data_IF_429477568117
#
_entry.id   IF_429477568117
#
_cell.length_a   1.000
_cell.length_b   1.000
_cell.length_c   1.000
_cell.angle_alpha   90.00
_cell.angle_beta   90.00
_cell.angle_gamma   90.00
#
_symmetry.space_group_name_H-M   'P 1'
#
loop_
_entity.id
_entity.type
_entity.pdbx_description
1 polymer ?
#
# COMPACT_ATOMS: atom_id res chain seq x y z
N UNK A 1 -31.38 -50.18 -4.92
CA UNK A 1 -32.20 -50.59 -5.75
C UNK A 1 -32.50 -49.77 -6.77
N UNK A 2 -31.67 -49.77 -7.53
CA UNK A 2 -32.08 -48.51 -8.78
C UNK A 2 -31.87 -49.76 -10.29
N UNK A 3 -33.19 -49.31 -10.59
CA UNK A 3 -33.89 -50.12 -11.43
C UNK A 3 -33.44 -49.32 -12.78
N UNK A 4 -32.58 -50.98 -13.58
CA UNK A 4 -32.27 -50.27 -15.18
C UNK A 4 -33.04 -50.05 -15.96
N UNK A 5 -33.62 -48.94 -16.62
CA UNK A 5 -34.37 -48.33 -17.65
C UNK A 5 -33.82 -48.95 -18.69
N UNK A 6 -33.93 -50.56 -19.00
CA UNK A 6 -33.48 -50.47 -20.60
C UNK A 6 -34.62 -50.09 -21.25
N UNK A 7 -34.22 -49.45 -22.59
CA UNK A 7 -34.83 -49.01 -23.45
C UNK A 7 -35.11 -49.95 -24.32
N UNK A 8 -36.62 -50.28 -24.91
CA UNK A 8 -37.08 -50.98 -25.48
C UNK A 8 -36.77 -50.90 -27.12
N UNK A 9 -36.35 -51.38 -28.08
CA UNK A 9 -36.05 -51.23 -29.41
C UNK A 9 -37.27 -50.70 -30.32
N UNK A 10 -37.22 -50.51 -31.29
CA UNK A 10 -38.12 -49.29 -31.75
C UNK A 10 -39.35 -49.19 -32.34
N UNK A 11 -40.38 -48.96 -32.11
CA UNK A 11 -41.57 -48.62 -32.84
C UNK A 11 -42.00 -46.74 -32.32
N UNK A 12 -41.61 -46.25 -34.19
CA UNK A 12 -42.26 -44.76 -34.32
C UNK A 12 -40.87 -43.80 -33.60
N UNK A 13 -40.53 -42.72 -35.09
CA UNK A 13 -39.25 -41.73 -34.76
C UNK A 13 -39.43 -40.67 -33.61
N UNK A 14 -40.63 -40.64 -32.83
CA UNK A 14 -41.75 -39.86 -32.32
C UNK A 14 -40.66 -40.07 -30.93
N UNK A 15 -40.73 -41.30 -30.66
CA UNK A 15 -40.39 -41.84 -29.15
C UNK A 15 -38.93 -41.76 -28.88
N UNK A 16 -38.09 -41.61 -30.03
CA UNK A 16 -36.20 -41.07 -30.15
C UNK A 16 -36.05 -39.68 -30.10
N UNK A 17 -36.74 -38.83 -30.03
CA UNK A 17 -36.79 -37.79 -30.09
C UNK A 17 -37.24 -37.11 -28.73
N UNK A 18 -38.11 -37.84 -28.05
CA UNK A 18 -38.60 -37.81 -27.12
C UNK A 18 -37.44 -38.30 -25.48
N UNK A 19 -36.76 -39.00 -26.17
CA UNK A 19 -35.86 -40.11 -25.35
C UNK A 19 -34.70 -39.10 -25.05
N UNK A 20 -34.21 -38.34 -26.45
CA UNK A 20 -33.02 -37.69 -26.58
C UNK A 20 -33.25 -36.15 -26.26
N UNK A 21 -34.66 -35.45 -26.07
CA UNK A 21 -35.40 -34.31 -25.59
C UNK A 21 -34.41 -34.87 -23.55
N UNK A 22 -35.07 -35.82 -23.38
CA UNK A 22 -34.98 -36.19 -21.95
C UNK A 22 -33.29 -36.63 -21.30
N UNK A 23 -32.74 -37.39 -22.14
CA UNK A 23 -31.22 -36.87 -22.00
C UNK A 23 -30.84 -35.86 -21.76
N UNK A 24 -30.69 -34.86 -23.00
CA UNK A 24 -30.19 -33.58 -23.27
C UNK A 24 -30.69 -32.37 -21.41
N UNK A 25 -32.19 -32.92 -21.45
CA UNK A 25 -32.33 -32.26 -20.08
C UNK A 25 -31.38 -32.97 -18.61
N UNK A 26 -31.59 -33.68 -18.65
CA UNK A 26 -30.60 -34.55 -17.67
C UNK A 26 -29.09 -34.12 -17.44
N UNK A 27 -28.24 -33.68 -18.59
CA UNK A 27 -27.51 -33.31 -18.80
C UNK A 27 -26.80 -32.03 -18.26
N UNK A 28 -27.85 -31.28 -18.31
CA UNK A 28 -28.40 -29.70 -18.49
C UNK A 28 -28.51 -29.30 -16.65
N UNK A 29 -29.69 -30.24 -16.33
CA UNK A 29 -29.75 -30.53 -14.77
C UNK A 29 -28.55 -31.13 -14.05
N UNK A 30 -27.90 -31.89 -14.65
CA UNK A 30 -26.17 -32.69 -13.66
C UNK A 30 -25.57 -31.21 -13.99
N UNK A 31 -25.25 -30.57 -15.25
CA UNK A 31 -24.42 -29.41 -15.77
C UNK A 31 -24.02 -27.93 -14.20
N UNK A 32 -25.94 -28.11 -13.87
CA UNK A 32 -26.13 -26.78 -13.06
C UNK A 32 -25.50 -27.29 -12.26
N UNK A 33 -26.26 -28.65 -11.70
CA UNK A 33 -25.68 -29.40 -10.31
C UNK A 33 -24.36 -29.19 -9.62
N UNK A 34 -23.22 -29.76 -10.92
CA UNK A 34 -22.12 -29.71 -10.63
C UNK A 34 -21.58 -28.24 -10.82
N UNK A 35 -22.19 -26.73 -11.12
CA UNK A 35 -21.86 -25.75 -11.12
C UNK A 35 -22.10 -24.91 -9.69
N UNK A 36 -23.10 -25.65 -9.49
CA UNK A 36 -23.65 -25.23 -8.19
C UNK A 36 -22.91 -26.08 -7.06
N UNK A 37 -22.18 -27.30 -6.91
CA UNK A 37 -21.58 -27.60 -6.59
C UNK A 37 -19.89 -26.97 -6.00
N UNK A 38 -20.07 -27.04 -7.39
CA UNK A 38 -18.45 -25.96 -7.50
C UNK A 38 -18.41 -24.50 -6.78
N UNK A 39 -19.39 -23.93 -7.03
CA UNK A 39 -19.48 -23.05 -6.42
C UNK A 39 -19.79 -23.19 -4.87
N UNK A 40 -20.74 -23.94 -4.41
CA UNK A 40 -20.89 -23.73 -3.06
C UNK A 40 -19.39 -24.73 -2.29
N UNK A 41 -18.24 -25.25 -3.13
CA UNK A 41 -16.74 -24.99 -2.72
C UNK A 41 -16.25 -24.24 -2.85
N UNK A 42 -16.00 -23.41 -3.69
CA UNK A 42 -15.37 -22.41 -3.85
C UNK A 42 -15.87 -21.32 -2.58
N UNK A 43 -16.92 -21.35 -2.19
CA UNK A 43 -17.30 -19.70 -1.46
C UNK A 43 -16.90 -20.75 -0.21
N UNK A 44 -16.89 -22.05 0.25
CA UNK A 44 -16.13 -22.79 1.97
C UNK A 44 -15.23 -22.59 2.10
N UNK A 45 -14.57 -22.68 0.86
CA UNK A 45 -13.36 -22.95 0.43
C UNK A 45 -12.46 -21.20 1.07
N UNK A 46 -13.36 -19.96 0.62
CA UNK A 46 -13.28 -18.80 0.68
C UNK A 46 -13.45 -18.44 2.19
N UNK A 47 -14.59 -19.09 2.43
CA UNK A 47 -14.83 -18.78 4.22
C UNK A 47 -13.96 -19.85 4.94
N UNK A 48 -13.29 -20.95 4.99
CA UNK A 48 -12.23 -21.50 5.32
C UNK A 48 -11.32 -20.54 5.49
N UNK A 49 -10.27 -19.77 4.39
CA UNK A 49 -9.50 -18.92 4.52
C UNK A 49 -9.78 -17.68 5.05
N UNK A 50 -10.95 -16.96 5.55
CA UNK A 50 -11.48 -15.84 6.21
C UNK A 50 -11.66 -16.49 7.80
N UNK A 51 -11.97 -18.10 8.01
CA UNK A 51 -11.69 -18.69 9.37
C UNK A 51 -10.38 -19.24 9.53
N UNK A 52 -9.20 -18.57 9.02
CA UNK A 52 -7.78 -19.00 9.60
C UNK A 52 -7.42 -17.32 9.31
N UNK A 53 -8.48 -16.98 10.79
CA UNK A 53 -8.00 -15.67 11.48
C UNK A 53 -6.87 -16.05 12.02
N UNK A 54 -5.99 -15.06 11.64
CA UNK A 54 -4.79 -14.91 12.45
C UNK A 54 -4.60 -14.95 14.24
N UNK A 55 -4.77 -16.09 15.03
CA UNK A 55 -4.64 -15.98 16.19
C UNK A 55 -4.07 -14.31 16.77
N UNK A 56 -5.20 -14.23 17.16
CA UNK A 56 -4.38 -12.83 18.40
C UNK A 56 -3.16 -12.63 18.96
N UNK A 57 -2.81 -14.12 19.28
CA UNK A 57 -1.45 -14.34 20.45
C UNK A 57 -0.71 -14.57 19.70
N UNK A 58 -0.57 -14.59 18.15
CA UNK A 58 0.74 -14.74 17.12
C UNK A 58 1.68 -13.80 17.13
N UNK A 59 2.75 -13.39 17.22
CA UNK A 59 3.71 -12.53 17.34
C UNK A 59 4.02 -12.18 16.06
N UNK A 60 3.68 -10.94 15.63
CA UNK A 60 4.46 -10.51 14.21
C UNK A 60 5.26 -10.86 13.97
N UNK A 61 5.48 -10.99 12.40
CA UNK A 61 6.81 -11.43 11.95
C UNK A 61 8.31 -9.95 12.32
N UNK A 62 9.12 -9.88 12.55
CA UNK A 62 10.02 -9.15 12.70
C UNK A 62 11.02 -9.09 11.24
N UNK A 63 11.45 -7.90 10.86
CA UNK A 63 12.19 -8.10 9.45
C UNK A 63 13.40 -6.85 10.06
N UNK A 64 14.54 -7.06 9.02
CA UNK A 64 15.27 -6.12 8.90
C UNK A 64 15.44 -5.72 7.88
N UNK A 65 16.72 -5.15 7.17
CA UNK A 65 16.74 -4.63 5.63
C UNK A 65 18.29 -5.19 5.61
N UNK A 66 18.61 -5.37 3.91
CA UNK A 66 19.78 -4.68 3.38
C UNK A 66 19.68 -3.99 2.25
N UNK A 67 20.83 -3.19 2.87
CA UNK A 67 20.83 -2.07 1.26
C UNK A 67 21.32 -2.73 -0.17
N UNK A 68 20.25 -2.51 -1.09
CA UNK A 68 20.95 -3.07 -2.55
C UNK A 68 21.37 -1.82 -2.92
N UNK A 69 21.52 -0.70 -3.07
CA UNK A 69 21.44 0.73 -3.96
C UNK A 69 21.27 1.72 -2.84
N UNK A 70 21.84 2.86 -3.56
CA UNK A 70 21.79 3.92 -2.53
C UNK A 70 21.49 5.05 -4.03
N UNK A 71 20.49 5.51 -3.93
CA UNK A 71 20.11 6.54 -5.10
C UNK A 71 20.48 8.47 -4.42
N UNK A 72 20.81 9.48 -5.48
CA UNK A 72 20.60 10.43 -4.79
C UNK A 72 19.53 11.50 -4.55
N UNK A 73 18.95 11.92 -3.49
CA UNK A 73 17.42 12.42 -3.29
C UNK A 73 17.55 14.18 -2.83
N UNK A 74 17.00 14.89 -2.75
CA UNK A 74 16.77 16.22 -2.52
C UNK A 74 16.82 16.69 -1.28
N UNK A 75 18.62 17.29 -0.34
CA UNK A 75 18.16 17.14 1.29
C UNK A 75 17.27 18.57 1.40
N UNK A 76 16.87 18.94 0.43
CA UNK A 76 15.98 20.28 1.26
C UNK A 76 14.21 19.59 0.62
N UNK A 77 13.95 17.89 0.33
CA UNK A 77 12.58 17.91 0.34
C UNK A 77 12.28 16.87 1.66
N UNK A 78 11.43 17.76 2.13
CA UNK A 78 10.51 17.06 3.33
C UNK A 78 9.64 16.23 2.83
N UNK A 79 10.03 15.12 2.50
CA UNK A 79 9.08 14.23 1.82
C UNK A 79 8.20 13.56 2.80
N UNK A 80 7.07 13.87 2.44
CA UNK A 80 5.87 13.39 3.10
C UNK A 80 4.82 12.36 2.43
N UNK A 81 4.94 12.09 0.78
CA UNK A 81 4.78 11.15 -0.10
C UNK A 81 5.29 10.17 -0.96
N UNK A 82 5.63 9.33 -1.26
CA UNK A 82 6.50 8.57 -2.20
C UNK A 82 6.15 7.72 -3.00
N UNK A 83 5.76 7.42 -4.57
CA UNK A 83 5.59 6.37 -5.03
C UNK A 83 6.40 6.00 -6.06
N UNK A 84 6.68 4.91 -6.48
CA UNK A 84 7.38 4.20 -7.48
C UNK A 84 6.70 4.39 -8.90
N UNK A 85 7.25 4.72 -9.99
CA UNK A 85 6.48 4.98 -11.50
C UNK A 85 7.79 4.47 -12.23
N UNK A 86 7.05 3.97 -13.78
CA UNK A 86 7.86 4.10 -14.58
C UNK A 86 7.14 4.96 -15.71
N UNK A 87 8.17 6.03 -16.23
CA UNK A 87 7.76 6.43 -17.22
C UNK A 87 8.51 6.17 -18.89
N UNK A 88 7.55 5.87 -19.69
CA UNK A 88 8.83 5.97 -20.74
C UNK A 88 7.86 7.27 -22.06
N UNK A 89 8.54 7.37 -22.44
CA UNK A 89 8.91 8.16 -23.59
C UNK A 89 7.37 7.93 -25.17
N UNK A 90 7.49 8.71 -26.24
CA UNK A 90 6.05 7.99 -26.94
C UNK A 90 7.22 7.26 -27.92
N UNK A 91 6.00 6.22 -27.76
CA UNK A 91 6.30 4.31 -28.70
C UNK A 91 7.45 3.67 -27.67
N UNK A 92 7.29 3.50 -26.06
CA UNK A 92 7.92 2.89 -25.10
C UNK A 92 9.91 2.46 -25.49
N UNK A 93 10.05 3.51 -26.22
CA UNK A 93 11.64 3.51 -26.55
C UNK A 93 12.80 3.47 -25.74
N UNK A 94 12.32 4.70 -24.80
CA UNK A 94 13.37 5.26 -23.42
C UNK A 94 12.46 4.81 -22.49
N UNK A 95 12.36 4.44 -21.37
CA UNK A 95 11.72 4.59 -20.03
C UNK A 95 12.90 4.93 -18.81
N UNK A 96 11.91 5.75 -18.00
CA UNK A 96 12.71 5.74 -16.77
C UNK A 96 12.34 5.67 -15.73
N UNK A 97 12.94 5.00 -14.94
CA UNK A 97 12.18 4.93 -12.75
C UNK A 97 12.56 6.55 -12.47
N UNK A 98 11.21 6.21 -12.25
CA UNK A 98 10.95 7.91 -11.27
C UNK A 98 10.11 7.29 -9.87
N UNK A 99 10.13 8.24 -9.17
CA UNK A 99 9.27 8.42 -7.72
C UNK A 99 7.76 10.20 -8.35
N UNK A 100 6.81 9.80 -8.18
CA UNK A 100 5.92 10.59 -7.28
C UNK A 100 5.89 11.00 -5.84
N UNK A 101 6.60 12.48 -5.80
CA UNK A 101 7.24 12.60 -4.10
C UNK A 101 5.94 13.87 -4.00
N UNK A 102 5.95 13.65 -3.04
CA UNK A 102 5.12 14.89 -2.26
C UNK A 102 6.37 15.42 -0.94
N UNK A 103 6.11 16.79 -0.88
CA UNK A 103 6.64 17.52 0.10
C UNK A 103 6.36 18.26 0.52
N UNK A 104 6.24 18.24 2.11
CA UNK A 104 5.88 19.44 3.30
C UNK A 104 6.56 20.86 3.11
N UNK A 105 6.47 21.25 4.66
CA UNK A 105 6.36 22.84 4.82
C UNK A 105 5.49 23.77 4.07
N UNK A 106 5.04 24.41 5.04
CA UNK A 106 4.35 25.98 3.94
C UNK A 106 5.37 26.62 3.06
N UNK A 107 4.97 27.46 2.21
CA UNK A 107 5.93 27.77 1.23
C UNK A 107 6.67 26.89 0.79
N UNK A 108 6.79 25.96 0.57
CA UNK A 108 8.09 25.04 0.32
C UNK A 108 7.27 23.47 -0.39
N UNK A 109 6.40 23.53 0.23
CA UNK A 109 5.58 22.28 -0.48
C UNK A 109 5.44 22.02 -1.88
N UNK A 110 5.23 20.93 -2.45
CA UNK A 110 5.04 20.68 -4.23
C UNK A 110 4.74 18.82 -4.02
N UNK A 111 4.55 18.86 -5.14
CA UNK A 111 4.09 17.50 -5.86
C UNK A 111 5.01 17.91 -6.93
N UNK A 112 6.02 16.49 -7.17
CA UNK A 112 7.03 16.57 -8.25
C UNK A 112 7.32 15.00 -8.48
N UNK A 113 7.75 14.71 -9.91
CA UNK A 113 8.25 14.19 -10.23
C UNK A 113 9.75 14.03 -10.82
N UNK A 114 10.47 12.87 -9.63
CA UNK A 114 11.40 12.91 -9.72
C UNK A 114 11.99 11.41 -10.44
N UNK A 115 13.46 11.65 -11.32
CA UNK A 115 14.04 10.60 -11.58
C UNK A 115 14.72 9.37 -10.58
N UNK A 116 14.95 8.64 -10.71
CA UNK A 116 15.50 7.79 -9.14
C UNK A 116 17.12 7.56 -9.55
N UNK A 117 17.33 7.68 -10.57
CA UNK A 117 18.96 7.40 -10.78
C UNK A 117 19.45 8.61 -10.73
N UNK A 118 19.08 9.79 -11.13
CA UNK A 118 20.07 11.24 -10.84
C UNK A 118 19.22 12.15 -9.28
N UNK A 119 17.98 12.16 -9.15
CA UNK A 119 17.50 12.91 -8.60
C UNK A 119 16.85 14.37 -9.15
N UNK A 120 16.99 13.91 -10.40
CA UNK A 120 16.49 15.22 -11.30
C UNK A 120 14.87 15.37 -11.07
N UNK A 121 14.65 16.36 -10.73
CA UNK A 121 12.98 16.76 -10.94
C UNK A 121 12.74 16.64 -12.36
N UNK A 122 11.97 15.96 -13.18
CA UNK A 122 11.53 16.19 -14.21
C UNK A 122 10.02 17.17 -14.15
N UNK A 123 9.38 17.29 -13.34
CA UNK A 123 7.65 17.80 -13.30
C UNK A 123 7.73 18.81 -12.17
N UNK A 124 7.20 19.40 -11.68
CA UNK A 124 6.65 19.83 -10.15
C UNK A 124 5.55 20.63 -10.57
N UNK A 125 4.81 20.70 -9.54
CA UNK A 125 3.86 21.96 -8.98
C UNK A 125 4.13 22.70 -7.58
N UNK A 126 4.18 23.56 -7.33
CA UNK A 126 4.51 24.27 -5.68
C UNK A 126 3.19 24.76 -5.39
N UNK A 127 2.49 24.27 -4.39
CA UNK A 127 1.44 24.49 -3.62
C UNK A 127 1.37 26.27 -3.03
N UNK A 128 0.25 26.51 -3.01
CA UNK A 128 0.26 27.38 -2.39
C UNK A 128 0.40 27.71 -1.12
N UNK A 129 0.92 28.71 -0.30
CA UNK A 129 2.06 28.86 0.75
C UNK A 129 1.50 28.81 1.98
N UNK A 130 0.14 28.63 2.47
CA UNK A 130 -0.99 28.16 3.10
C UNK A 130 -0.97 27.02 3.73
N UNK A 131 -0.64 26.13 2.33
CA UNK A 131 -0.90 24.74 2.27
C UNK A 131 0.38 24.12 2.90
N UNK A 132 0.14 22.82 4.01
CA UNK A 132 1.32 22.15 3.86
C UNK A 132 0.99 20.50 3.43
N UNK A 133 1.68 20.17 2.22
CA UNK A 133 1.70 19.42 1.58
C UNK A 133 2.30 17.59 2.54
N UNK A 134 1.24 17.07 2.50
CA UNK A 134 1.01 15.49 3.08
C UNK A 134 1.30 14.31 1.89
N UNK A 135 0.80 13.08 1.85
CA UNK A 135 1.21 11.95 1.30
C UNK A 135 0.50 12.14 -0.12
N UNK A 136 1.43 11.73 -1.19
CA UNK A 136 0.52 11.58 -2.67
C UNK A 136 0.48 10.25 -3.24
N UNK A 137 -0.33 9.86 -4.02
CA UNK A 137 -0.51 8.80 -4.87
C UNK A 137 -0.64 8.92 -6.27
N UNK A 138 -0.21 7.92 -7.46
CA UNK A 138 -0.80 7.88 -8.60
C UNK A 138 -1.92 7.13 -8.49
N UNK A 139 -2.99 7.30 -9.20
CA UNK A 139 -3.99 6.21 -9.28
C UNK A 139 -4.60 6.58 -10.80
N UNK A 140 -4.15 5.42 -11.53
CA UNK A 140 -4.46 5.69 -12.86
C UNK A 140 -3.91 6.77 -13.58
N UNK A 141 -4.42 7.23 -14.32
CA UNK A 141 -4.13 9.11 -14.46
C UNK A 141 -3.87 10.21 -14.52
N UNK A 142 -4.53 9.82 -12.89
CA UNK A 142 -4.51 10.84 -11.65
C UNK A 142 -3.64 10.57 -10.64
N UNK A 143 -2.90 11.67 -10.42
CA UNK A 143 -2.10 12.11 -9.22
C UNK A 143 -2.76 12.91 -8.61
N UNK A 144 -2.98 12.49 -7.26
CA UNK A 144 -3.61 12.81 -5.57
C UNK A 144 -2.50 13.17 -4.87
N UNK A 145 -2.84 14.34 -3.64
CA UNK A 145 -1.98 14.89 -2.48
C UNK A 145 -2.96 15.37 -1.63
N UNK A 146 -3.03 14.84 -0.51
CA UNK A 146 -3.39 15.45 1.02
C UNK A 146 -2.44 16.29 1.34
N UNK A 147 -3.35 16.96 2.36
CA UNK A 147 -2.83 18.37 3.32
C UNK A 147 -3.21 18.02 4.39
N UNK A 148 -2.05 18.60 5.40
CA UNK A 148 -2.20 18.55 6.97
C UNK A 148 -3.14 19.21 7.54
N UNK A 149 -3.74 19.05 8.18
CA UNK A 149 -5.18 19.35 9.59
C UNK A 149 -6.11 20.50 8.14
N UNK A 150 -6.35 19.96 7.23
CA UNK A 150 -7.13 20.63 6.68
C UNK A 150 -8.08 20.26 6.05
N UNK A 151 -8.19 18.92 6.06
CA UNK A 151 -9.28 18.15 5.34
C UNK A 151 -9.43 18.03 3.56
N UNK A 152 -8.29 19.37 2.84
CA UNK A 152 -8.33 19.37 1.36
C UNK A 152 -7.29 18.49 0.68
N UNK A 153 -7.03 18.25 -0.53
CA UNK A 153 -5.80 17.69 -1.31
C UNK A 153 -6.37 18.45 -2.54
N UNK A 154 -5.69 17.93 -3.42
CA UNK A 154 -5.56 18.15 -4.67
C UNK A 154 -5.32 16.77 -5.76
N UNK A 155 -6.16 16.74 -6.61
CA UNK A 155 -5.94 16.26 -8.03
C UNK A 155 -5.10 16.70 -9.22
N UNK A 156 -4.48 16.11 -9.37
CA UNK A 156 -3.53 16.56 -11.05
C UNK A 156 -3.24 15.38 -11.95
N UNK A 157 -3.61 15.95 -13.26
CA UNK A 157 -3.31 15.22 -14.31
C UNK A 157 -2.08 14.75 -14.51
N UNK A 158 -1.29 13.71 -14.94
CA UNK A 158 0.09 13.50 -15.07
C UNK A 158 1.18 14.06 -15.53
N UNK A 159 0.94 15.49 -16.23
CA UNK A 159 1.48 16.38 -16.54
C UNK A 159 1.90 18.06 -15.73
N UNK A 160 1.39 17.51 -14.45
CA UNK A 160 0.69 18.84 -13.64
C UNK A 160 -0.02 19.89 -14.00
N UNK A 161 -0.48 20.09 -15.01
CA UNK A 161 -1.02 21.10 -15.97
C UNK A 161 -2.52 21.61 -15.15
N UNK A 162 -2.93 20.66 -14.82
CA UNK A 162 -4.44 20.54 -14.97
C UNK A 162 -4.38 20.05 -12.94
N UNK A 163 -4.68 20.99 -12.53
CA UNK A 163 -4.89 21.04 -10.75
C UNK A 163 -6.90 20.93 -10.17
N UNK A 164 -6.57 20.50 -9.51
CA UNK A 164 -8.47 20.55 -8.92
C UNK A 164 -8.59 20.17 -7.38
N UNK A 165 -9.36 20.76 -6.65
CA UNK A 165 -9.16 20.76 -5.02
C UNK A 165 -10.24 19.35 -5.00
N UNK A 166 -9.41 19.00 -4.01
CA UNK A 166 -10.73 17.85 -3.13
C UNK A 166 -10.85 17.92 -1.89
N UNK A 167 -11.80 17.33 -1.49
CA UNK A 167 -11.87 17.25 -0.83
C UNK A 167 -12.49 16.31 0.99
N UNK A 168 -11.76 15.24 1.50
CA UNK A 168 -11.30 14.49 1.97
C UNK A 168 -12.25 14.00 3.31
N UNK A 169 -13.15 15.20 3.52
CA UNK A 169 -13.67 15.44 5.11
C UNK A 169 -13.17 14.86 6.35
N UNK A 170 -11.97 14.52 6.18
CA UNK A 170 -10.82 14.08 7.04
C UNK A 170 -10.66 15.91 7.78
N UNK A 171 -10.75 15.36 9.15
CA UNK A 171 -9.87 16.61 9.99
C UNK A 171 -8.51 16.34 10.25
N UNK A 172 -7.33 15.54 9.67
CA UNK A 172 -6.40 15.62 9.50
C UNK A 172 -6.00 14.38 8.29
N UNK A 173 -4.38 14.52 7.43
CA UNK A 173 -4.36 13.54 6.89
C UNK A 173 -2.65 13.85 6.50
N UNK A 174 -1.95 12.36 6.86
CA UNK A 174 -1.02 12.15 6.60
C UNK A 174 -0.02 11.69 5.46
N UNK A 175 -0.81 10.41 5.55
CA UNK A 175 0.22 9.30 4.55
C UNK A 175 -1.21 9.26 3.36
N UNK A 176 -0.71 8.95 1.92
CA UNK A 176 -2.14 8.39 0.73
C UNK A 176 -1.19 7.37 0.10
N UNK A 177 -2.23 6.15 -0.36
CA UNK A 177 -1.54 5.46 -0.97
C UNK A 177 -2.99 5.12 -1.59
N UNK A 178 -2.78 3.69 -2.96
CA UNK A 178 -3.84 3.14 -3.21
C UNK A 178 -3.60 1.58 -3.35
N UNK A 179 -4.70 0.94 -3.65
CA UNK A 179 -5.11 -0.32 -3.61
C UNK A 179 -5.25 -0.93 -5.19
N UNK A 180 -5.19 -0.16 -6.18
CA UNK A 180 -5.49 0.52 -7.37
C UNK A 180 -7.23 0.44 -7.32
N UNK A 181 -7.74 1.06 -7.05
CA UNK A 181 -8.86 0.70 -6.79
C UNK A 181 -10.00 2.32 -5.70
N UNK A 182 -9.21 2.14 -4.59
CA UNK A 182 -9.31 3.05 -3.51
C UNK A 182 -8.32 3.82 -3.17
N UNK A 183 -8.47 5.04 -2.80
CA UNK A 183 -7.45 5.77 -1.97
C UNK A 183 -7.26 5.13 -0.54
N UNK A 184 -6.42 5.22 -0.01
CA UNK A 184 -5.96 4.59 1.59
C UNK A 184 -5.40 5.81 2.27
N UNK A 185 -5.68 6.54 3.21
CA UNK A 185 -5.65 7.74 4.18
C UNK A 185 -5.15 7.13 5.29
N UNK A 186 -3.80 7.57 6.01
CA UNK A 186 -3.65 7.66 7.42
C UNK A 186 -3.94 8.87 7.75
N UNK A 187 -3.88 9.10 9.50
CA UNK A 187 -3.77 10.20 9.89
C UNK A 187 -3.30 10.08 11.56
N UNK A 188 -3.29 11.35 11.84
CA UNK A 188 -2.80 11.49 13.33
C UNK A 188 -2.94 9.62 14.44
N UNK A 189 -4.26 9.23 14.54
CA UNK A 189 -4.83 8.61 15.17
C UNK A 189 -3.95 6.74 14.75
N UNK A 190 -5.16 5.75 15.17
CA UNK A 190 -4.62 4.80 14.73
C UNK A 190 -5.71 3.72 13.69
N UNK A 191 -6.58 5.11 12.89
CA UNK A 191 -7.41 5.25 11.78
C UNK A 191 -6.95 5.06 10.37
N UNK A 192 -7.37 3.64 9.45
CA UNK A 192 -7.07 4.03 8.22
C UNK A 192 -8.34 4.48 7.43
N UNK A 193 -8.27 5.31 6.56
CA UNK A 193 -9.44 5.68 5.63
C UNK A 193 -9.38 4.95 4.57
N UNK A 194 -10.15 4.17 3.69
CA UNK A 194 -10.98 3.99 2.19
C UNK A 194 -11.70 5.22 1.72
N UNK A 195 -11.01 5.68 0.65
CA UNK A 195 -11.69 6.92 -0.23
C UNK A 195 -12.12 6.78 -1.31
N UNK A 196 -13.24 6.98 -1.98
CA UNK A 196 -13.87 6.39 -3.04
C UNK A 196 -12.88 8.18 -4.05
N UNK A 197 -12.47 7.35 -5.30
CA UNK A 197 -10.89 8.04 -5.66
C UNK A 197 -12.12 9.25 -6.78
N UNK A 198 -13.66 9.27 -6.65
CA UNK A 198 -14.14 9.94 -7.58
C UNK A 198 -14.68 11.40 -6.63
N UNK A 199 -15.59 10.89 -5.65
CA UNK A 199 -16.30 11.60 -4.53
C UNK A 199 -15.79 12.10 -3.07
N UNK A 200 -14.24 11.23 -2.81
CA UNK A 200 -13.87 11.17 -1.89
C UNK A 200 -14.65 11.08 -0.59
N UNK A 201 -15.67 10.21 -0.71
CA UNK A 201 -16.50 9.52 0.50
C UNK A 201 -15.83 8.69 1.14
N UNK A 202 -15.51 8.47 2.28
CA UNK A 202 -15.15 7.00 2.69
C UNK A 202 -16.36 6.07 2.42
N UNK A 203 -15.52 4.86 2.10
CA UNK A 203 -16.17 3.62 1.75
C UNK A 203 -15.86 2.22 3.04
N UNK A 204 -14.76 2.54 3.51
CA UNK A 204 -14.12 2.07 4.76
C UNK A 204 -13.76 2.33 5.47
N UNK A 205 -13.23 2.05 6.44
CA UNK A 205 -12.32 2.34 7.83
C UNK A 205 -11.64 0.68 8.61
N UNK A 206 -10.59 0.88 8.83
CA UNK A 206 -9.61 -0.20 10.00
C UNK A 206 -9.47 0.98 11.26
N UNK A 207 -9.16 -0.11 12.06
CA UNK A 207 -8.35 0.26 13.24
C UNK A 207 -7.28 -0.88 13.47
N UNK A 208 -6.27 0.33 13.20
CA UNK A 208 -4.54 -0.61 13.42
C UNK A 208 -4.08 -1.24 14.67
N UNK A 209 -3.78 -2.35 14.88
CA UNK A 209 -3.43 -2.99 16.20
C UNK A 209 -2.88 -3.66 15.88
N UNK A 210 -1.59 -4.18 17.26
CA UNK A 210 -0.49 -4.93 17.18
C UNK A 210 -0.67 -5.59 18.65
N UNK A 211 -0.97 -6.90 18.95
CA UNK A 211 -1.55 -7.92 19.80
C UNK A 211 -2.50 -7.05 20.93
N UNK A 212 -3.58 -6.52 20.10
CA UNK A 212 -4.68 -5.87 20.51
C UNK A 212 -4.49 -4.26 20.99
N UNK A 213 -3.39 -3.92 21.13
CA UNK A 213 -2.64 -2.61 21.18
C UNK A 213 -3.05 -1.69 20.02
N UNK A 214 -3.47 -0.43 19.85
CA UNK A 214 -3.83 0.44 19.02
C UNK A 214 -2.24 1.27 18.68
N UNK A 215 -1.88 1.10 17.20
CA UNK A 215 -0.84 1.88 16.93
C UNK A 215 -1.30 3.01 15.98
N UNK A 216 -0.76 4.18 16.81
CA UNK A 216 -1.05 5.25 16.23
C UNK A 216 0.13 6.21 15.14
N UNK A 217 -0.10 7.17 14.41
CA UNK A 217 0.97 7.65 13.74
C UNK A 217 1.52 7.04 12.73
N UNK A 218 0.27 5.85 11.70
CA UNK A 218 1.09 5.34 10.36
C UNK A 218 1.23 6.98 10.05
N UNK A 219 2.06 7.37 9.36
CA UNK A 219 2.67 8.18 8.52
C UNK A 219 2.51 8.11 6.93
N UNK A 220 3.52 8.07 6.14
CA UNK A 220 3.36 7.68 4.54
C UNK A 220 3.36 6.04 4.47
N UNK A 221 2.45 5.83 3.52
CA UNK A 221 1.77 4.49 3.26
C UNK A 221 2.48 4.15 2.08
N UNK A 222 2.43 3.04 2.08
CA UNK A 222 2.35 2.11 0.45
C UNK A 222 1.72 0.51 0.66
N UNK A 223 1.12 0.18 -0.59
CA UNK A 223 0.43 -1.18 -0.56
C UNK A 223 1.47 -2.09 -1.22
N UNK A 224 2.29 -3.17 -0.56
CA UNK A 224 2.84 -3.87 -0.76
C UNK A 224 2.98 -5.47 -0.81
N UNK A 225 2.60 -6.05 -2.01
CA UNK A 225 1.57 -7.18 -1.88
C UNK A 225 1.00 -7.93 -1.35
N UNK A 226 -0.44 -6.74 -1.22
CA UNK A 226 -1.69 -6.98 0.03
C UNK A 226 -1.43 -6.53 0.85
N UNK A 227 -0.52 -5.84 1.85
CA UNK A 227 -0.36 -5.51 2.45
C UNK A 227 -0.36 -3.58 3.07
N UNK A 228 -0.90 -3.39 3.77
CA UNK A 228 -0.41 -2.08 3.87
C UNK A 228 0.83 -1.55 4.98
N UNK A 229 1.45 -0.87 4.32
CA UNK A 229 2.86 -0.79 4.79
C UNK A 229 2.45 0.85 5.44
N UNK A 230 3.25 1.29 6.87
CA UNK A 230 3.07 2.56 7.13
C UNK A 230 4.17 2.68 7.95
N UNK A 231 5.08 3.84 7.57
CA UNK A 231 6.25 4.46 8.61
C UNK A 231 5.64 4.82 9.92
N UNK A 232 5.76 4.35 10.77
CA UNK A 232 5.79 5.06 11.98
C UNK A 232 6.19 6.31 12.48
N UNK A 233 6.13 7.34 12.79
CA UNK A 233 6.26 9.05 13.01
C UNK A 233 7.06 8.90 14.00
N UNK A 234 8.33 9.60 14.31
CA UNK A 234 9.23 9.33 15.18
C UNK A 234 9.88 8.08 15.16
N UNK A 235 9.46 7.11 14.70
CA UNK A 235 10.58 5.72 14.50
C UNK A 235 11.34 5.66 13.48
N UNK A 236 12.07 4.84 13.27
CA UNK A 236 12.85 4.14 12.48
C UNK A 236 12.33 2.67 12.01
N UNK A 237 11.08 2.71 12.45
CA UNK A 237 10.42 1.41 12.19
C UNK A 237 9.38 1.50 11.08
N UNK A 238 8.46 0.52 10.10
CA UNK A 238 7.81 0.24 9.35
C UNK A 238 6.89 -0.94 9.84
N UNK A 239 5.43 -0.58 9.81
CA UNK A 239 4.37 -1.61 10.25
C UNK A 239 3.77 -2.20 8.59
N UNK A 240 3.70 -3.73 9.23
CA UNK A 240 2.85 -4.56 7.63
C UNK A 240 1.37 -4.65 8.48
N UNK A 241 0.75 -3.94 8.10
CA UNK A 241 -0.43 -4.10 8.25
C UNK A 241 -1.83 -4.78 7.25
N UNK A 242 -2.30 -5.81 7.82
CA UNK A 242 -3.26 -6.39 7.37
C UNK A 242 -4.91 -5.74 6.98
N UNK A 243 -4.73 -5.24 5.45
CA UNK A 243 -5.43 -4.13 5.26
C UNK A 243 -7.23 -4.66 5.33
N UNK A 244 -7.49 -5.99 5.93
CA UNK A 244 -8.59 -6.31 6.21
C UNK A 244 -9.00 -6.34 7.50
N UNK A 245 -7.96 -6.82 8.16
CA UNK A 245 -8.67 -6.69 9.76
C UNK A 245 -7.66 -5.50 10.48
N UNK A 246 -7.25 -4.69 9.87
CA UNK A 246 -5.86 -3.99 10.57
C UNK A 246 -4.88 -4.56 11.78
N UNK A 247 -4.68 -5.30 11.59
CA UNK A 247 -3.76 -6.25 12.41
C UNK A 247 -2.58 -6.20 11.89
N UNK A 248 -1.99 -5.92 12.93
CA UNK A 248 0.25 -5.41 12.38
C UNK A 248 0.74 -7.37 12.01
N UNK A 249 0.97 -7.48 11.15
CA UNK A 249 1.56 -8.98 11.02
C UNK A 249 3.13 -8.85 10.85
N UNK A 250 3.31 -7.77 10.71
CA UNK A 250 5.04 -7.68 10.94
C UNK A 250 5.50 -6.03 11.09
N UNK A 251 7.01 -6.09 11.96
CA UNK A 251 7.68 -4.71 11.62
C UNK A 251 9.04 -4.76 11.13
N UNK A 252 8.92 -3.57 10.59
CA UNK A 252 10.75 -3.77 9.71
C UNK A 252 11.44 -2.91 10.41
N UNK A 253 12.70 -3.05 10.74
CA UNK A 253 13.40 -2.32 11.50
C UNK A 253 14.38 -1.60 10.81
N UNK A 254 14.22 -0.57 10.55
CA UNK A 254 15.25 0.34 9.58
C UNK A 254 16.82 1.32 10.34
N UNK A 255 16.14 1.14 11.54
CA UNK A 255 17.47 1.78 12.42
C UNK A 255 18.75 1.55 11.54
N UNK A 256 19.82 2.79 11.11
CA UNK A 256 21.16 2.44 10.97
C UNK A 256 21.21 3.10 9.61
N UNK A 257 19.94 3.40 8.89
CA UNK A 257 19.97 4.33 7.86
C UNK A 257 20.21 5.70 7.81
N UNK A 258 19.66 6.36 8.56
CA UNK A 258 20.17 7.48 9.51
C UNK A 258 21.90 7.72 9.97
N UNK A 259 21.93 7.45 10.58
CA UNK A 259 23.34 6.82 11.12
C UNK A 259 24.62 6.92 10.10
N UNK A 260 23.94 5.88 8.93
CA UNK A 260 24.80 5.53 7.74
C UNK A 260 25.18 6.81 6.91
N UNK A 261 24.44 7.87 6.75
CA UNK A 261 24.29 9.05 6.11
C UNK A 261 25.17 9.94 7.04
N UNK A 262 25.24 9.70 8.24
CA UNK A 262 25.93 10.97 9.03
C UNK A 262 27.73 10.25 8.45
N UNK A 263 27.65 9.01 9.15
CA UNK A 263 28.65 8.35 8.92
C UNK A 263 29.73 8.72 7.42
N UNK A 264 28.77 8.82 6.60
CA UNK A 264 29.74 8.72 5.31
C UNK A 264 29.95 10.16 5.07
N UNK A 265 29.55 11.17 5.37
CA UNK A 265 29.55 12.63 5.85
C UNK A 265 28.68 13.37 5.10
N UNK A 266 27.46 12.68 4.28
CA UNK A 266 26.94 12.78 3.38
C UNK A 266 25.83 14.24 4.07
N UNK A 267 25.76 14.40 5.50
CA UNK A 267 24.80 15.58 6.26
C UNK A 267 25.41 15.15 7.58
N UNK A 268 24.86 16.30 8.21
CA UNK A 268 25.15 16.33 9.94
C UNK A 268 23.88 16.08 10.29
N UNK A 269 24.01 15.44 11.97
CA UNK A 269 22.71 15.30 12.49
C UNK A 269 21.72 16.09 12.39
N UNK A 270 21.65 17.48 12.70
CA UNK A 270 20.94 18.37 12.40
C UNK A 270 20.38 18.42 10.75
N UNK A 271 20.95 18.27 10.19
CA UNK A 271 20.54 18.47 8.85
C UNK A 271 19.60 16.95 8.14
N UNK A 272 19.54 16.50 9.29
CA UNK A 272 18.30 14.92 8.87
C UNK A 272 17.16 15.46 9.78
N UNK A 273 16.11 14.67 9.09
CA UNK A 273 14.74 15.05 10.30
C UNK A 273 14.36 13.67 9.92
N UNK A 274 13.03 12.73 10.08
CA UNK A 274 12.94 11.67 10.08
C UNK A 274 12.94 10.36 9.04
N UNK A 275 12.83 9.32 9.34
CA UNK A 275 12.46 8.26 8.38
C UNK A 275 11.13 8.42 7.97
N UNK A 276 10.91 8.66 6.27
CA UNK A 276 9.17 8.53 5.92
C UNK A 276 9.51 8.77 4.59
N UNK A 277 8.41 8.04 3.89
CA UNK A 277 8.43 7.77 2.46
C UNK A 277 9.22 5.97 1.97
N UNK A 278 7.99 5.25 1.58
CA UNK A 278 8.18 3.73 0.92
C UNK A 278 7.57 3.65 -0.10
N UNK A 279 7.86 3.36 -1.19
CA UNK A 279 7.71 3.40 -2.70
C UNK A 279 8.05 2.08 -2.99
N UNK A 280 7.31 1.07 -3.77
CA UNK A 280 7.41 0.07 -4.79
C UNK A 280 7.24 -0.28 -5.97
N UNK A 281 8.26 -1.09 -6.87
CA UNK A 281 8.55 -1.62 -7.97
C UNK A 281 7.56 -2.64 -7.96
N UNK A 282 6.68 -2.75 -7.97
CA UNK A 282 5.87 -4.12 -8.74
C UNK A 282 6.38 -5.44 -9.70
N UNK A 283 6.58 -4.99 -10.28
CA UNK A 283 7.61 -5.30 -11.68
C UNK A 283 8.88 -6.46 -11.26
N UNK A 284 9.85 -5.71 -10.27
CA UNK A 284 10.81 -6.21 -10.36
C UNK A 284 11.25 -6.33 -8.45
N UNK A 285 9.91 -6.31 -7.53
CA UNK A 285 9.79 -6.32 -6.41
C UNK A 285 11.09 -5.60 -6.01
N UNK A 286 11.23 -4.14 -6.05
CA UNK A 286 12.42 -3.53 -5.45
C UNK A 286 11.39 -2.52 -4.25
N UNK A 287 11.93 -2.39 -2.99
CA UNK A 287 10.94 -1.61 -2.06
C UNK A 287 12.51 -0.35 -1.78
N UNK A 288 11.52 0.99 -1.64
CA UNK A 288 12.94 2.02 -1.72
C UNK A 288 11.88 2.64 -0.72
N UNK A 289 12.92 3.32 0.29
CA UNK A 289 12.79 4.44 1.15
C UNK A 289 13.65 5.42 1.86
N UNK A 290 13.09 6.43 2.22
CA UNK A 290 13.76 7.62 2.01
C UNK A 290 14.03 8.48 3.58
N UNK A 291 14.03 9.80 3.84
CA UNK A 291 13.22 10.32 4.97
C UNK A 291 13.40 11.96 4.67
N UNK A 292 12.92 12.42 5.61
CA UNK A 292 12.70 14.01 5.47
C UNK A 292 13.98 14.64 5.28
N UNK A 293 14.19 15.49 4.72
CA UNK A 293 15.46 16.17 4.61
C UNK A 293 16.66 15.03 3.94
N UNK A 294 16.73 14.19 3.73
CA UNK A 294 17.48 12.96 3.66
C UNK A 294 18.46 13.30 2.15
N UNK A 295 19.77 12.72 2.46
CA UNK A 295 20.35 13.30 0.86
C UNK A 295 20.09 12.10 0.20
N UNK A 296 19.34 10.61 0.51
CA UNK A 296 19.76 9.60 -0.13
C UNK A 296 18.40 8.75 -0.16
N UNK A 297 17.99 7.91 -0.95
CA UNK A 297 16.96 6.89 -1.16
C UNK A 297 17.87 5.75 -1.41
N UNK A 298 16.76 4.96 -0.47
CA UNK A 298 18.01 3.48 -0.36
C UNK A 298 16.82 2.37 -1.00
N UNK A 299 17.59 1.86 -2.06
CA UNK A 299 16.82 0.62 -2.66
C UNK A 299 17.27 -0.78 -1.51
N UNK A 300 15.95 -1.02 -0.50
CA UNK A 300 16.34 -2.60 0.38
C UNK A 300 15.56 -3.69 -0.21
N UNK A 301 16.29 -4.55 0.32
CA UNK A 301 15.75 -5.94 0.77
C UNK A 301 15.23 -5.98 2.46
N UNK A 302 14.13 -6.33 2.42
CA UNK A 302 13.85 -6.94 3.85
C UNK A 302 14.66 -8.83 3.88
N UNK A 303 15.05 -8.86 4.94
CA UNK A 303 15.72 -9.80 5.53
C UNK A 303 15.10 -10.41 6.89
N UNK A 304 15.22 -11.67 7.26
CA UNK A 304 14.97 -12.16 8.94
C UNK A 304 16.43 -11.70 9.72
N UNK A 305 15.97 -11.37 10.64
CA UNK A 305 17.36 -10.93 12.09
C UNK A 305 18.24 -12.33 12.05
N UNK A 306 19.04 -12.42 12.12
CA UNK A 306 20.31 -13.92 12.63
C UNK A 306 19.55 -14.15 13.26
N UNK A 307 20.08 -15.44 13.87
CA UNK A 307 19.91 -16.07 14.84
C UNK A 307 20.57 -15.23 15.84
N UNK A 308 19.67 -14.58 17.28
CA UNK A 308 19.75 -14.42 18.54
C UNK A 308 20.55 -12.79 18.34
N UNK A 309 20.25 -12.17 17.05
CA UNK A 309 20.53 -10.65 16.85
C UNK A 309 18.98 -10.23 16.68
N UNK A 310 17.84 -10.59 16.79
CA UNK A 310 16.53 -9.95 17.13
C UNK A 310 16.16 -9.37 18.00
N UNK A 311 15.70 -8.10 17.71
CA UNK A 311 15.76 -7.38 19.13
C UNK A 311 14.48 -8.06 19.92
N UNK A 312 14.68 -8.00 21.51
CA UNK A 312 13.60 -8.81 21.75
C UNK A 312 12.19 -7.63 22.07
N UNK A 313 11.26 -8.41 22.44
CA UNK A 313 9.53 -7.76 22.25
C UNK A 313 9.22 -6.32 23.18
N UNK A 314 9.45 -6.88 24.15
CA UNK A 314 9.87 -5.41 24.94
C UNK A 314 10.98 -4.46 24.64
N UNK A 315 11.80 -3.93 23.57
CA UNK A 315 12.52 -3.64 22.87
C UNK A 315 12.22 -3.18 21.37
N UNK A 316 11.04 -4.00 20.73
CA UNK A 316 10.58 -4.10 19.90
C UNK A 316 9.56 -2.59 20.06
N UNK A 317 8.65 -3.18 20.87
CA UNK A 317 7.75 -1.94 21.28
C UNK A 317 8.17 -0.51 21.66
N UNK A 318 9.11 -0.48 22.20
CA UNK A 318 10.10 0.48 22.85
C UNK A 318 10.22 1.28 21.38
N UNK A 319 10.62 0.58 20.31
CA UNK A 319 11.32 1.41 18.92
C UNK A 319 10.27 1.43 18.25
N UNK A 320 9.58 0.99 17.73
CA UNK A 320 8.60 0.89 16.84
C UNK A 320 7.22 1.19 17.69
N UNK A 321 6.80 0.88 18.80
CA UNK A 321 5.54 1.79 19.30
C UNK A 321 5.49 3.13 19.46
N UNK A 322 4.93 4.49 19.34
CA UNK A 322 5.26 5.16 19.03
C UNK A 322 5.15 5.91 20.49
N UNK A 323 6.37 6.59 21.40
CA UNK A 323 6.33 7.09 22.58
C UNK A 323 4.98 8.38 22.78
N UNK A 324 4.58 8.65 23.95
CA UNK A 324 3.77 9.66 23.76
C UNK A 324 4.05 11.15 23.66
N UNK A 325 4.09 11.26 21.89
CA UNK A 325 4.51 12.97 21.33
C UNK A 325 2.98 13.27 21.93
N UNK A 326 2.73 14.39 22.47
CA UNK A 326 1.94 15.86 22.69
C UNK A 326 1.95 16.39 21.07
N UNK A 327 0.67 16.62 20.75
CA UNK A 327 0.67 17.32 19.23
C UNK A 327 0.67 18.56 20.28
#
# INVERSE_FOLDING_TARGET
>A
MVEVFNCPRPVGVSRIRKCRQNIQKLFLVALVFLFALAFAHAKAAKQRRTTQQAHPDALPLLWTYEVVAEYPHDPRAFTQGLQFDRECDDGNKTCFDVFWESTGLNGQSSIRQVELATGTVRRQWDLPHEHFGEGSTRLGDTVHMITWRSGRGFKFTLDLQKVEPINTGLADGWGLTNNGSHLIVSESSQVIHWLDPNTMQEVKQITVTDRGHPIRWLNELEVIDGELWGNVWQTECIARVDMETGIVKGWIHMHGLRQGIIKQGLSRENGLDVLNGIAYDPSTKRIFVTGKLWPRVFEVKLKPFADGEAPPWPAVDRLCWPQHVYF
#
